data_IF_617467296828
#
_entry.id   IF_617467296828
#
_cell.length_a   1.000
_cell.length_b   1.000
_cell.length_c   1.000
_cell.angle_alpha   90.00
_cell.angle_beta   90.00
_cell.angle_gamma   90.00
#
_symmetry.space_group_name_H-M   'P 1'
#
loop_
_entity.id
_entity.type
_entity.pdbx_description
1 polymer ?
#
# COMPACT_ATOMS: atom_id res chain seq x y z
N UNK A 1 -5.37 6.80 8.41
CA UNK A 1 -5.09 7.13 9.84
C UNK A 1 -6.03 6.83 10.45
N UNK A 2 -5.53 6.73 12.03
CA UNK A 2 -6.67 6.27 13.15
C UNK A 2 -7.92 7.23 13.01
N UNK A 3 -7.75 8.69 12.60
CA UNK A 3 -8.54 9.57 12.32
C UNK A 3 -9.75 9.30 11.38
N UNK A 4 -9.37 8.66 10.33
CA UNK A 4 -10.33 8.25 8.98
C UNK A 4 -11.03 7.27 9.48
N UNK A 5 -10.63 5.97 9.88
CA UNK A 5 -11.25 4.85 10.97
C UNK A 5 -11.90 5.58 11.83
N UNK A 6 -12.33 6.20 12.85
CA UNK A 6 -12.78 6.58 13.66
C UNK A 6 -14.10 7.45 12.83
N UNK A 7 -13.87 7.90 11.78
CA UNK A 7 -15.07 8.73 11.34
C UNK A 7 -15.76 8.25 10.28
N UNK A 8 -15.56 6.70 9.81
CA UNK A 8 -15.83 5.71 8.54
C UNK A 8 -16.26 4.67 9.22
N UNK A 9 -15.58 4.30 10.22
CA UNK A 9 -16.06 2.68 11.30
C UNK A 9 -17.29 2.73 11.67
N UNK A 10 -18.23 1.65 11.24
CA UNK A 10 -20.06 1.98 11.82
C UNK A 10 -19.47 0.95 13.01
N UNK A 11 -18.88 0.33 13.52
CA UNK A 11 -18.48 0.18 15.19
C UNK A 11 -18.05 1.37 16.04
N UNK A 12 -18.22 0.87 17.05
CA UNK A 12 -17.71 1.41 18.42
C UNK A 12 -15.98 1.56 18.14
N UNK A 13 -15.83 2.80 17.87
CA UNK A 13 -14.10 3.09 18.54
C UNK A 13 -14.02 3.69 20.00
N UNK A 14 -13.22 2.96 20.96
CA UNK A 14 -13.88 2.97 22.34
C UNK A 14 -12.11 4.22 22.41
N UNK A 15 -11.35 4.03 22.16
CA UNK A 15 -10.32 4.83 21.89
C UNK A 15 -9.32 5.06 21.29
N UNK A 16 -8.61 6.07 20.55
CA UNK A 16 -7.76 6.40 19.62
C UNK A 16 -6.40 6.89 20.69
N UNK A 17 -5.18 5.93 20.28
CA UNK A 17 -3.94 6.64 20.85
C UNK A 17 -3.27 7.42 19.88
N UNK A 18 -3.09 8.73 19.88
CA UNK A 18 -1.61 9.35 19.12
C UNK A 18 -0.77 9.78 19.75
N UNK A 19 -0.40 9.22 20.76
CA UNK A 19 0.64 9.31 21.71
C UNK A 19 2.06 9.59 20.78
N UNK A 20 2.83 10.28 21.20
CA UNK A 20 4.27 10.82 20.81
C UNK A 20 5.26 9.50 20.39
N UNK A 21 5.50 9.22 19.29
CA UNK A 21 6.19 8.05 18.85
C UNK A 21 6.98 7.57 19.60
N UNK A 22 7.76 6.32 19.99
CA UNK A 22 8.61 6.19 20.64
C UNK A 22 8.68 6.14 22.32
N UNK A 23 7.25 5.95 22.75
CA UNK A 23 7.19 5.55 24.28
C UNK A 23 7.97 4.31 24.52
N UNK A 24 8.54 4.03 26.03
CA UNK A 24 9.13 2.93 26.41
C UNK A 24 7.82 2.34 26.24
N UNK A 25 6.77 2.69 26.76
CA UNK A 25 5.18 1.97 27.45
C UNK A 25 4.07 2.68 26.73
N UNK A 26 3.13 1.99 26.77
CA UNK A 26 1.66 2.27 26.34
C UNK A 26 0.61 1.65 26.96
N UNK A 27 1.00 0.98 27.90
CA UNK A 27 -0.10 0.40 29.14
C UNK A 27 -0.75 0.85 29.48
N UNK A 28 -1.05 2.22 29.68
CA UNK A 28 -2.75 3.03 30.18
C UNK A 28 -3.46 3.27 29.32
N UNK A 29 -2.39 3.62 27.96
CA UNK A 29 -3.60 3.31 26.85
C UNK A 29 -4.18 2.43 26.34
N UNK A 30 -3.55 1.38 26.12
CA UNK A 30 -4.43 -0.01 26.32
C UNK A 30 -5.51 -0.33 27.05
N UNK A 31 -5.01 0.10 28.46
CA UNK A 31 -6.40 -0.87 29.74
C UNK A 31 -6.77 0.81 29.37
N UNK A 32 -6.96 1.84 29.08
CA UNK A 32 -8.07 2.53 28.57
C UNK A 32 -8.93 2.00 27.43
N UNK A 33 -7.93 1.86 26.64
CA UNK A 33 -9.23 1.76 25.16
C UNK A 33 -9.81 0.07 25.79
N UNK A 34 -9.38 -0.71 26.79
CA UNK A 34 -10.23 -1.94 26.56
C UNK A 34 -11.40 -2.04 27.38
N UNK A 35 -10.87 -0.44 28.57
CA UNK A 35 -12.42 -0.52 30.06
C UNK A 35 -13.14 0.10 28.78
N UNK A 36 -12.81 0.31 27.60
CA UNK A 36 -14.36 1.18 26.59
C UNK A 36 -14.78 0.43 26.27
N UNK A 37 -14.50 -1.23 26.80
CA UNK A 37 -15.37 -2.29 25.50
C UNK A 37 -14.97 -2.55 24.43
N UNK A 38 -13.37 -2.50 24.12
CA UNK A 38 -13.00 -2.93 22.77
C UNK A 38 -12.69 -4.36 22.56
N UNK A 39 -12.96 -4.62 21.42
CA UNK A 39 -12.98 -6.03 21.34
C UNK A 39 -11.48 -7.21 20.57
N UNK A 40 -10.82 -5.83 20.33
CA UNK A 40 -9.29 -5.64 18.89
C UNK A 40 -9.11 -4.54 18.93
N UNK A 41 -7.43 -4.80 18.57
CA UNK A 41 -6.89 -3.20 18.63
C UNK A 41 -5.94 -3.31 17.05
N UNK A 42 -6.78 -2.38 16.63
CA UNK A 42 -6.18 -1.74 15.48
C UNK A 42 -4.64 -1.42 15.04
N UNK A 43 -3.92 -1.76 14.62
CA UNK A 43 -2.46 -1.67 14.73
C UNK A 43 -1.78 -0.57 13.89
N UNK A 44 -2.16 0.81 13.82
CA UNK A 44 -1.00 1.73 12.89
C UNK A 44 0.05 2.20 13.41
N UNK A 45 1.30 1.48 13.17
CA UNK A 45 2.37 2.05 13.23
C UNK A 45 3.39 1.44 12.76
N UNK A 46 4.89 1.90 12.78
CA UNK A 46 5.95 0.91 12.26
C UNK A 46 6.24 0.18 13.36
N UNK A 47 6.79 -0.75 13.18
CA UNK A 47 6.95 -2.71 13.12
C UNK A 47 7.83 -2.40 14.63
N UNK A 48 8.65 -1.56 15.03
CA UNK A 48 9.29 -1.10 16.12
C UNK A 48 8.79 -0.35 17.04
N UNK A 49 7.56 0.59 16.76
CA UNK A 49 6.39 0.75 17.83
C UNK A 49 5.62 0.12 18.22
N UNK A 50 5.38 -0.49 17.36
CA UNK A 50 4.48 -1.84 17.34
C UNK A 50 4.69 -2.87 18.33
N UNK A 51 5.82 -3.25 18.18
CA UNK A 51 6.62 -4.38 19.24
C UNK A 51 6.43 -3.86 20.26
N UNK A 52 6.46 -2.54 21.17
CA UNK A 52 6.25 -2.24 22.36
C UNK A 52 4.69 -2.77 22.99
N UNK A 53 3.94 -1.67 21.77
CA UNK A 53 2.34 -2.15 22.45
C UNK A 53 1.89 -3.33 22.47
N UNK A 54 2.29 -4.85 21.25
CA UNK A 54 1.31 -5.77 20.98
C UNK A 54 1.99 -6.15 22.01
N UNK A 55 3.91 -6.37 22.76
CA UNK A 55 3.57 -7.27 23.74
C UNK A 55 3.33 -6.74 25.25
N UNK A 56 3.37 -5.64 24.95
CA UNK A 56 2.57 -5.23 26.56
C UNK A 56 1.23 -6.05 26.59
N UNK A 57 0.40 -5.76 25.67
CA UNK A 57 -1.06 -5.87 25.65
C UNK A 57 -0.87 -7.63 25.73
N UNK A 58 -0.06 -8.31 24.93
CA UNK A 58 -0.19 -9.72 24.99
C UNK A 58 0.49 -10.20 26.63
N UNK A 59 1.17 -9.67 27.29
CA UNK A 59 2.04 -10.13 28.55
C UNK A 59 1.10 -9.86 29.30
N UNK A 60 0.32 -8.60 29.47
CA UNK A 60 -0.82 -8.16 30.25
C UNK A 60 -2.45 -8.63 30.08
N UNK A 61 -2.67 -9.55 29.04
CA UNK A 61 -3.65 -10.06 28.52
C UNK A 61 -4.81 -8.74 28.13
N UNK A 62 -4.44 -7.81 27.78
CA UNK A 62 -5.29 -6.69 27.39
C UNK A 62 -6.15 -6.36 26.17
N UNK A 63 -5.60 -7.04 25.45
CA UNK A 63 -5.88 -7.31 23.64
C UNK A 63 -4.92 -8.59 23.65
N UNK A 64 -5.95 -9.40 22.54
CA UNK A 64 -5.26 -10.90 21.77
C UNK A 64 -5.56 -10.93 20.44
N UNK A 65 -6.43 -9.97 19.86
CA UNK A 65 -6.97 -9.74 18.66
C UNK A 65 -6.65 -8.44 17.97
N UNK A 66 -5.69 -8.36 17.18
CA UNK A 66 -5.31 -7.39 16.27
C UNK A 66 -5.54 -7.18 14.89
N UNK A 67 -5.37 -6.03 14.31
CA UNK A 67 -6.13 -5.64 12.42
C UNK A 67 -4.56 -4.80 12.32
N UNK A 68 -4.45 -5.16 11.59
CA UNK A 68 -2.73 -4.36 11.10
C UNK A 68 -2.93 -3.52 9.88
N UNK A 69 -2.47 -3.00 9.72
CA UNK A 69 -2.20 -1.62 7.86
C UNK A 69 -1.05 -2.35 7.71
N UNK A 70 -0.71 -1.65 6.34
CA UNK A 70 0.72 -1.42 5.40
C UNK A 70 1.72 -1.26 6.29
N UNK A 71 1.98 -0.61 7.24
CA UNK A 71 3.32 0.17 7.39
C UNK A 71 3.42 -0.63 9.13
N UNK A 72 2.70 -1.68 9.29
CA UNK A 72 3.20 -2.63 10.42
C UNK A 72 3.04 -4.52 9.81
N UNK A 73 2.86 -4.30 8.17
CA UNK A 73 3.33 -5.73 7.52
C UNK A 73 4.55 -6.16 7.61
N UNK A 74 4.94 -6.93 8.69
CA UNK A 74 6.07 -7.36 8.67
C UNK A 74 6.34 -9.04 9.13
N UNK A 75 7.52 -9.46 8.92
CA UNK A 75 7.62 -10.88 9.39
C UNK A 75 8.56 -10.53 10.40
N UNK A 76 9.60 -10.04 10.58
CA UNK A 76 10.29 -9.66 11.27
C UNK A 76 9.79 -9.72 12.69
N UNK A 77 8.66 -8.32 12.59
CA UNK A 77 7.40 -8.29 13.78
C UNK A 77 7.26 -9.58 14.22
N UNK A 78 6.42 -10.08 13.61
CA UNK A 78 6.01 -12.04 13.26
C UNK A 78 6.64 -12.34 14.70
N UNK A 79 8.26 -12.96 14.14
CA UNK A 79 9.17 -13.58 14.65
C UNK A 79 9.12 -12.97 15.81
N UNK A 80 9.33 -11.60 16.48
CA UNK A 80 9.52 -10.63 17.40
C UNK A 80 8.47 -11.10 18.47
N UNK A 81 7.28 -10.67 18.21
CA UNK A 81 6.07 -11.15 19.41
C UNK A 81 5.73 -12.70 19.00
N UNK A 82 5.78 -13.39 18.45
CA UNK A 82 5.37 -15.19 18.59
C UNK A 82 4.52 -15.21 17.43
N UNK A 83 4.52 -16.32 16.42
CA UNK A 83 3.53 -16.21 15.65
C UNK A 83 2.31 -16.76 16.26
N UNK A 84 2.40 -17.59 17.58
CA UNK A 84 1.16 -18.20 18.49
C UNK A 84 0.32 -17.07 18.50
N UNK A 85 0.63 -15.88 18.77
CA UNK A 85 0.18 -14.55 19.50
C UNK A 85 -0.85 -14.12 18.27
N UNK A 86 -0.18 -14.09 17.11
CA UNK A 86 -1.04 -12.78 15.75
C UNK A 86 -1.34 -14.16 14.55
N UNK A 87 -0.90 -15.09 14.27
CA UNK A 87 -1.45 -16.25 13.60
C UNK A 87 -2.75 -15.90 12.97
N UNK A 88 -3.80 -16.23 11.78
CA UNK A 88 -4.69 -15.81 11.94
C UNK A 88 -5.56 -14.43 11.39
N UNK A 89 -4.48 -13.13 11.90
CA UNK A 89 -4.53 -12.06 12.19
C UNK A 89 -4.32 -11.78 11.28
N UNK A 90 -4.96 -10.24 10.52
CA UNK A 90 -4.78 -9.92 9.31
C UNK A 90 -4.86 -8.20 9.26
N UNK A 91 -4.41 -7.89 8.00
CA UNK A 91 -4.34 -6.16 7.99
C UNK A 91 -4.74 -6.29 6.54
N UNK A 92 -4.48 -4.76 6.34
CA UNK A 92 -4.55 -4.16 5.05
C UNK A 92 -3.51 -3.71 4.33
N UNK A 93 -2.75 -3.45 2.88
CA UNK A 93 -2.07 -2.90 2.32
C UNK A 93 -2.67 -2.52 1.22
N UNK A 94 -1.81 -1.70 0.14
CA UNK A 94 -1.67 -1.49 -1.24
C UNK A 94 -1.55 -2.35 -2.15
N UNK A 95 -2.98 -2.85 -2.95
CA UNK A 95 -3.11 -4.14 -3.41
C UNK A 95 -3.03 -3.96 -4.96
N UNK A 96 -2.77 -5.05 -5.94
CA UNK A 96 -2.86 -5.09 -7.35
C UNK A 96 -3.60 -5.91 -7.60
N UNK A 97 -4.10 -6.37 -8.95
CA UNK A 97 -4.47 -7.79 -9.54
C UNK A 97 -4.03 -8.31 -10.31
N UNK A 98 -3.51 -9.86 -10.55
CA UNK A 98 -3.21 -10.27 -11.51
C UNK A 98 -3.93 -10.19 -12.76
N UNK A 99 -5.20 -10.40 -12.35
CA UNK A 99 -5.74 -9.91 -13.79
C UNK A 99 -6.00 -9.05 -14.74
N UNK A 100 -5.40 -8.05 -13.95
CA UNK A 100 -5.30 -6.73 -14.98
C UNK A 100 -3.92 -6.90 -15.41
N UNK A 101 -4.22 -6.85 -17.19
CA UNK A 101 -2.81 -7.25 -18.20
C UNK A 101 -1.63 -6.57 -17.78
N UNK A 102 -1.74 -5.43 -17.42
CA UNK A 102 -1.04 -4.49 -17.00
C UNK A 102 0.18 -4.83 -15.69
N UNK A 103 -0.41 -5.58 -14.41
CA UNK A 103 -0.64 -6.35 -13.54
C UNK A 103 0.48 -7.19 -13.61
N UNK A 104 0.25 -8.04 -14.51
CA UNK A 104 0.04 -9.58 -14.80
C UNK A 104 1.43 -9.09 -15.82
N UNK A 105 1.47 -7.89 -16.81
CA UNK A 105 2.84 -8.01 -17.75
C UNK A 105 4.26 -7.74 -16.43
N UNK A 106 3.99 -7.05 -15.62
CA UNK A 106 4.84 -6.32 -14.76
C UNK A 106 5.67 -7.62 -13.75
N UNK A 107 4.55 -8.49 -13.32
CA UNK A 107 4.92 -9.59 -12.67
C UNK A 107 6.02 -10.48 -13.20
N UNK A 108 5.34 -10.90 -14.40
CA UNK A 108 5.87 -11.72 -15.28
C UNK A 108 7.70 -11.25 -15.49
N UNK A 109 8.03 -9.74 -15.65
CA UNK A 109 9.32 -9.23 -15.87
C UNK A 109 10.09 -9.15 -14.79
N UNK A 110 9.19 -9.06 -13.55
CA UNK A 110 10.17 -8.75 -11.94
C UNK A 110 10.09 -10.24 -11.64
N UNK A 111 9.70 -11.42 -12.15
CA UNK A 111 10.09 -12.66 -11.72
C UNK A 111 11.02 -12.95 -12.28
N UNK A 112 10.78 -12.50 -13.33
CA UNK A 112 12.11 -13.25 -14.58
C UNK A 112 13.42 -12.38 -14.24
N UNK A 113 13.23 -11.71 -13.37
CA UNK A 113 14.58 -10.65 -13.00
C UNK A 113 14.89 -10.52 -11.77
N UNK A 114 14.08 -11.52 -10.79
CA UNK A 114 14.43 -11.18 -9.72
C UNK A 114 14.14 -13.08 -8.99
N UNK A 115 13.39 -14.10 -9.42
CA UNK A 115 13.24 -15.12 -9.13
C UNK A 115 11.90 -15.46 -8.58
N UNK A 116 11.29 -14.10 -7.96
CA UNK A 116 10.49 -14.33 -7.39
C UNK A 116 9.15 -13.29 -7.04
N UNK A 117 8.42 -13.43 -6.69
CA UNK A 117 7.12 -12.15 -6.82
C UNK A 117 7.25 -10.98 -5.57
N UNK A 118 7.10 -9.92 -5.42
CA UNK A 118 7.74 -9.00 -4.99
C UNK A 118 6.85 -9.10 -3.34
N UNK A 119 8.08 -9.45 -2.59
CA UNK A 119 7.24 -9.70 -1.13
C UNK A 119 6.72 -8.13 -0.26
N UNK A 120 7.30 -7.52 -0.34
CA UNK A 120 7.13 -5.76 -0.09
C UNK A 120 6.10 -5.20 -0.30
N UNK A 121 5.40 -4.00 0.24
CA UNK A 121 4.30 -3.49 -0.02
C UNK A 121 5.17 -2.10 -0.79
N UNK A 122 4.64 -1.61 -1.56
CA UNK A 122 4.80 -0.34 -2.01
C UNK A 122 6.06 -0.63 -3.52
N UNK A 123 6.15 -1.93 -3.69
CA UNK A 123 6.95 -2.24 -4.69
C UNK A 123 6.42 -2.13 -6.35
N UNK A 124 5.32 -2.02 -6.45
CA UNK A 124 4.69 -1.66 -7.83
C UNK A 124 3.79 -0.37 -8.16
N UNK A 125 3.90 0.45 -6.83
CA UNK A 125 3.73 1.67 -6.75
C UNK A 125 5.02 2.49 -7.17
N UNK A 126 5.89 1.76 -6.47
CA UNK A 126 7.57 2.87 -6.73
C UNK A 126 8.00 2.82 -7.98
N UNK A 127 7.64 1.41 -8.99
CA UNK A 127 7.97 1.62 -10.16
C UNK A 127 6.65 2.71 -10.76
N UNK A 128 5.33 2.74 -10.67
CA UNK A 128 4.63 3.58 -11.31
C UNK A 128 4.69 4.61 -11.11
N UNK A 129 5.53 5.14 -9.69
CA UNK A 129 5.91 6.69 -9.71
C UNK A 129 6.87 6.81 -10.26
N UNK A 130 8.08 5.94 -10.88
CA UNK A 130 9.09 6.10 -11.40
C UNK A 130 8.66 6.03 -12.78
N UNK A 131 8.19 5.36 -13.54
CA UNK A 131 8.11 5.49 -15.09
C UNK A 131 7.23 6.25 -15.17
N UNK A 132 6.14 7.32 -14.22
CA UNK A 132 5.28 7.91 -14.62
C UNK A 132 5.83 9.33 -15.10
N UNK A 133 7.34 9.74 -14.02
CA UNK A 133 8.32 10.43 -13.74
C UNK A 133 8.87 10.91 -15.13
N UNK A 134 9.65 9.45 -15.57
CA UNK A 134 10.01 9.14 -16.61
C UNK A 134 9.87 9.45 -18.13
N UNK A 135 8.18 8.80 -17.95
CA UNK A 135 7.33 9.27 -19.37
C UNK A 135 7.17 10.97 -19.27
N UNK A 136 6.75 11.55 -18.32
CA UNK A 136 6.68 13.24 -18.09
C UNK A 136 7.40 13.61 -18.52
N UNK A 137 9.05 13.39 -18.47
CA UNK A 137 10.07 13.83 -18.67
C UNK A 137 10.07 13.71 -20.33
N UNK A 138 10.51 12.64 -20.51
CA UNK A 138 10.41 12.21 -22.45
C UNK A 138 9.41 13.48 -22.88
N UNK A 139 8.30 13.37 -22.16
CA UNK A 139 7.21 14.02 -23.34
C UNK A 139 7.46 15.75 -22.60
N UNK A 140 8.00 15.83 -22.21
CA UNK A 140 8.32 17.55 -21.59
C UNK A 140 9.82 18.23 -22.55
N UNK A 141 10.38 16.78 -22.90
CA UNK A 141 11.80 16.40 -23.71
C UNK A 141 12.98 17.23 -22.45
N UNK A 142 12.45 17.43 -20.87
CA UNK A 142 13.18 18.38 -20.28
C UNK A 142 13.07 17.04 -18.64
N UNK A 143 14.45 17.67 -17.94
CA UNK A 143 14.27 17.06 -16.59
C UNK A 143 13.71 18.32 -15.36
N UNK A 144 13.41 19.72 -15.76
CA UNK A 144 13.27 20.66 -15.30
C UNK A 144 11.77 20.30 -14.26
N UNK A 145 11.69 19.98 -13.28
CA UNK A 145 10.78 19.66 -11.98
C UNK A 145 9.38 20.57 -13.01
N UNK A 146 9.39 21.49 -13.03
CA UNK A 146 8.23 22.22 -13.41
C UNK A 146 7.62 21.47 -14.84
N UNK A 147 7.94 21.16 -15.75
CA UNK A 147 7.90 21.06 -17.23
C UNK A 147 7.45 19.09 -16.92
N UNK A 148 8.09 18.48 -15.90
CA UNK A 148 7.51 17.09 -15.38
C UNK A 148 6.15 16.90 -14.89
N UNK A 149 5.97 18.15 -13.79
CA UNK A 149 4.85 18.37 -13.62
C UNK A 149 3.31 18.71 -14.31
N UNK A 150 3.61 18.85 -15.34
CA UNK A 150 3.02 20.15 -16.38
C UNK A 150 2.67 18.30 -17.47
N UNK A 151 3.30 17.98 -17.31
CA UNK A 151 3.14 16.40 -18.23
C UNK A 151 2.68 15.17 -17.30
N UNK A 152 2.95 15.26 -16.55
CA UNK A 152 2.29 14.17 -15.70
C UNK A 152 0.67 13.65 -15.69
N UNK A 153 0.22 14.21 -15.91
CA UNK A 153 -1.58 13.86 -16.38
C UNK A 153 -1.13 13.52 -17.92
N UNK A 154 -0.54 14.11 -18.43
CA UNK A 154 -1.05 13.78 -20.24
C UNK A 154 0.08 12.61 -20.62
N UNK A 155 0.25 12.02 -19.70
CA UNK A 155 1.07 10.70 -19.67
C UNK A 155 0.50 9.01 -18.82
N UNK A 156 -0.66 9.75 -18.14
CA UNK A 156 -0.91 8.75 -17.35
C UNK A 156 -2.40 8.93 -17.04
N UNK A 157 -2.87 9.39 -18.01
CA UNK A 157 -4.60 9.58 -18.40
C UNK A 157 -5.12 9.59 -19.74
N UNK A 158 -6.33 9.47 -19.90
CA UNK A 158 -7.31 10.01 -21.19
C UNK A 158 -6.85 11.35 -21.60
N UNK A 159 -6.77 11.62 -22.99
CA UNK A 159 -6.83 11.08 -24.14
C UNK A 159 -5.13 10.22 -24.21
N UNK A 160 -5.52 8.89 -24.90
CA UNK A 160 -4.09 8.43 -25.04
C UNK A 160 -4.35 6.75 -25.48
N UNK A 161 -3.10 6.33 -26.11
CA UNK A 161 -3.29 5.10 -26.65
C UNK A 161 -2.93 4.46 -25.08
N UNK A 162 -3.62 3.66 -24.48
CA UNK A 162 -3.26 2.66 -23.64
C UNK A 162 -2.13 1.88 -23.31
N UNK A 163 -1.16 2.04 -22.66
CA UNK A 163 -0.15 1.75 -22.71
C UNK A 163 0.82 0.78 -21.23
N UNK A 164 0.90 -0.20 -21.21
CA UNK A 164 1.25 -1.41 -20.16
C UNK A 164 2.37 -0.99 -19.19
N UNK A 165 2.16 -1.32 -17.88
CA UNK A 165 3.63 -1.76 -17.20
C UNK A 165 4.39 -3.19 -18.06
N UNK A 166 5.58 -3.03 -17.12
CA UNK A 166 6.69 -3.70 -18.17
C UNK A 166 7.47 -3.53 -19.34
N UNK A 167 8.66 -3.91 -19.26
CA UNK A 167 9.47 -3.76 -20.30
C UNK A 167 9.34 -3.75 -21.69
N UNK A 168 8.50 -4.07 -22.15
CA UNK A 168 7.52 -3.75 -23.54
C UNK A 168 6.92 -3.01 -23.70
N UNK A 169 5.93 -2.91 -22.58
CA UNK A 169 4.96 -1.73 -22.75
C UNK A 169 6.14 -0.56 -22.63
N UNK A 170 6.46 -0.01 -21.18
CA UNK A 170 7.80 1.31 -21.50
C UNK A 170 8.52 1.52 -22.83
N UNK A 171 8.93 0.38 -23.34
CA UNK A 171 9.55 1.01 -24.54
C UNK A 171 8.77 1.45 -26.14
N UNK A 172 7.28 0.28 -26.00
CA UNK A 172 6.52 1.10 -26.76
C UNK A 172 5.83 2.77 -26.31
N UNK A 173 5.86 3.15 -24.94
CA UNK A 173 5.39 4.30 -24.38
C UNK A 173 6.49 5.31 -24.68
N UNK A 174 7.78 4.90 -24.23
CA UNK A 174 8.59 5.79 -24.93
C UNK A 174 8.56 6.18 -26.89
N UNK A 175 8.47 5.11 -27.30
CA UNK A 175 8.23 5.04 -28.74
C UNK A 175 7.48 6.51 -29.60
N UNK A 176 5.97 6.48 -28.57
CA UNK A 176 4.76 7.08 -28.88
C UNK A 176 4.82 8.24 -28.80
N UNK A 177 5.68 8.66 -27.18
CA UNK A 177 5.94 9.85 -26.37
C UNK A 177 6.78 10.35 -27.66
N UNK A 178 7.83 9.81 -27.91
CA UNK A 178 9.09 10.55 -29.48
C UNK A 178 8.86 10.94 -30.04
N UNK A 179 7.58 10.12 -30.60
CA UNK A 179 6.82 10.91 -31.67
C UNK A 179 5.95 11.69 -31.88
N UNK A 180 5.73 12.32 -30.52
CA UNK A 180 4.54 13.41 -30.23
C UNK A 180 3.39 12.68 -30.28
N UNK A 181 3.11 11.47 -29.57
CA UNK A 181 1.38 10.84 -30.02
C UNK A 181 1.54 10.67 -28.10
N UNK A 182 0.06 10.99 -27.87
CA UNK A 182 -0.76 10.83 -26.34
C UNK A 182 -0.75 9.71 -26.01
N UNK A 183 -0.45 9.20 -24.95
CA UNK A 183 -0.40 8.00 -24.29
C UNK A 183 -1.40 7.91 -23.20
N UNK A 184 -1.93 6.73 -22.30
CA UNK A 184 -2.35 6.90 -21.41
C UNK A 184 -1.86 5.43 -20.65
N UNK A 185 -0.52 6.29 -19.38
CA UNK A 185 0.44 4.85 -18.89
C UNK A 185 -0.45 3.67 -17.73
N UNK A 186 -1.26 2.94 -17.61
CA UNK A 186 -1.61 1.88 -16.79
C UNK A 186 -0.34 1.07 -16.54
N UNK A 187 -0.47 1.50 -14.56
CA UNK A 187 0.39 1.14 -14.09
C UNK A 187 0.63 -0.23 -13.41
N UNK A 188 1.59 -1.04 -12.65
CA UNK A 188 1.60 -2.46 -12.59
C UNK A 188 0.91 -2.49 -11.35
N UNK A 189 0.64 -1.25 -10.26
CA UNK A 189 -0.33 -0.87 -8.97
C UNK A 189 -1.58 -1.21 -9.71
N UNK A 190 -1.84 -0.04 -10.36
CA UNK A 190 -3.61 0.35 -10.94
C UNK A 190 -3.38 1.57 -11.86
N UNK A 191 -4.34 1.89 -12.88
CA UNK A 191 -3.89 2.88 -13.74
C UNK A 191 -3.96 4.36 -12.73
N UNK A 192 -3.02 5.42 -12.99
CA UNK A 192 -2.74 6.50 -12.26
C UNK A 192 -4.00 7.63 -12.54
N UNK A 193 -5.02 6.98 -12.50
CA UNK A 193 -6.49 8.46 -12.44
C UNK A 193 -6.28 8.97 -11.79
N UNK A 194 -5.59 10.05 -11.60
CA UNK A 194 -5.85 11.06 -10.34
C UNK A 194 -6.94 12.45 -10.69
N UNK A 195 -7.62 12.44 -9.64
CA UNK A 195 -8.39 13.40 -9.28
C UNK A 195 -7.74 15.18 -9.54
N UNK A 196 -8.47 16.10 -9.41
CA UNK A 196 -7.72 17.46 -9.16
C UNK A 196 -7.23 17.55 -8.06
N UNK A 197 -6.74 16.78 -6.66
CA UNK A 197 -6.30 17.09 -5.95
C UNK A 197 -5.30 15.80 -5.71
N UNK A 198 -5.09 15.90 -7.23
CA UNK A 198 -3.82 14.67 -7.45
C UNK A 198 -3.82 12.95 -6.62
N UNK A 199 -5.16 12.43 -5.83
CA UNK A 199 -5.44 11.39 -5.12
C UNK A 199 -5.85 10.45 -6.84
N UNK A 200 -5.43 9.22 -6.40
CA UNK A 200 -6.08 7.75 -7.59
C UNK A 200 -7.61 7.68 -6.70
N UNK A 201 -7.93 7.56 -8.00
CA UNK A 201 -9.71 7.27 -8.15
C UNK A 201 -9.99 5.78 -7.99
N UNK A 202 -9.07 5.19 -8.33
CA UNK A 202 -9.06 3.76 -8.80
C UNK A 202 -8.20 2.79 -8.23
N UNK A 203 -8.39 1.55 -7.82
CA UNK A 203 -7.28 0.51 -7.57
C UNK A 203 -7.37 -0.16 -6.73
N UNK A 204 -6.56 -0.93 -5.71
CA UNK A 204 -6.81 -2.27 -4.57
C UNK A 204 -6.35 -1.98 -3.31
N UNK A 205 -6.97 -2.64 -2.58
CA UNK A 205 -6.65 -2.78 -1.06
C UNK A 205 -6.18 -4.35 -0.93
N UNK A 206 -5.04 -4.95 -0.79
CA UNK A 206 -4.56 -5.74 -0.37
C UNK A 206 -5.34 -6.14 1.30
N UNK A 207 -6.10 -7.55 1.31
CA UNK A 207 -6.12 -8.35 2.79
C UNK A 207 -4.97 -9.42 2.49
N UNK A 208 -4.20 -9.18 4.05
CA UNK A 208 -3.13 -10.37 4.08
C UNK A 208 -3.35 -10.70 5.48
N UNK A 209 -3.04 -11.95 6.23
CA UNK A 209 -2.88 -12.62 7.01
C UNK A 209 -1.40 -13.32 7.43
N UNK A 210 -1.45 -13.15 8.88
CA UNK A 210 -0.19 -13.68 9.31
C UNK A 210 -0.34 -15.61 9.57
N UNK A 211 0.09 -16.34 8.54
CA UNK A 211 0.37 -17.79 9.18
C UNK A 211 1.50 -18.40 9.36
N UNK A 212 1.86 -18.77 10.45
CA UNK A 212 3.09 -19.31 11.31
C UNK A 212 4.19 -18.43 10.51
N UNK A 213 3.71 -16.97 10.99
CA UNK A 213 4.37 -15.94 11.34
C UNK A 213 5.10 -15.25 9.53
N UNK A 214 4.27 -16.00 8.79
CA UNK A 214 4.29 -15.60 7.37
C UNK A 214 3.30 -14.63 6.81
N UNK A 215 3.66 -14.13 6.01
CA UNK A 215 2.45 -12.87 5.45
C UNK A 215 1.95 -13.87 4.20
N UNK A 216 0.94 -13.72 4.22
CA UNK A 216 0.21 -14.73 3.41
C UNK A 216 -1.12 -13.92 2.66
N UNK A 217 -0.94 -13.33 1.28
CA UNK A 217 -1.78 -12.52 0.68
C UNK A 217 -3.64 -13.38 0.61
N UNK A 218 -4.58 -12.88 1.24
CA UNK A 218 -5.54 -13.07 0.70
C UNK A 218 -6.45 -13.16 -0.20
N UNK A 219 -6.97 -11.43 -0.59
CA UNK A 219 -7.62 -10.62 -1.59
C UNK A 219 -7.39 -9.65 -1.74
N UNK A 220 -7.19 -9.04 -2.96
CA UNK A 220 -6.73 -7.84 -3.22
C UNK A 220 -8.21 -7.11 -3.56
N UNK A 221 -9.38 -6.17 -3.16
CA UNK A 221 -10.51 -5.75 -3.29
C UNK A 221 -10.00 -3.98 -3.99
N UNK A 222 -10.96 -4.18 -5.16
CA UNK A 222 -11.08 -3.32 -6.31
C UNK A 222 -11.75 -2.12 -5.08
N UNK A 223 -11.41 -0.83 -5.71
CA UNK A 223 -12.05 0.49 -5.14
C UNK A 223 -12.58 1.17 -6.44
N UNK A 224 -13.18 1.93 -6.39
CA UNK A 224 -13.92 3.34 -7.43
C UNK A 224 -14.43 4.60 -6.68
N UNK A 225 -14.01 5.57 -6.84
CA UNK A 225 -13.40 7.09 -5.96
C UNK A 225 -14.50 7.50 -6.97
N UNK A 226 -14.96 7.77 -8.46
CA UNK A 226 -15.39 8.54 -9.35
C UNK A 226 -16.69 8.86 -9.36
#
# INVERSE_FOLDING_TARGET
SAEVFINNFSGNVTAASYSALGQPSYLAELQQAASGGAELLVVIAFPGEAEVFLRESIENEVFTKFVFADATRSEDLAAKIGAEHIDGMKGTAPGSSADEPSTAAWNRAYIAQFGEEPARAYVREGYDAVIAIALAAEAAGSTESAAIRDQLRNVVQPPGQTVIAGPEGIAAALEAVRNGEEIDYDGAASPLDWNATGDLQTGFVEIWEYRGGKIVPLESRPFDLR
#
